data_IF_096194812967
#
_entry.id   IF_096194812967
#
_cell.length_a   1.000
_cell.length_b   1.000
_cell.length_c   1.000
_cell.angle_alpha   90.00
_cell.angle_beta   90.00
_cell.angle_gamma   90.00
#
_symmetry.space_group_name_H-M   'P 1'
#
loop_
_entity.id
_entity.type
_entity.pdbx_description
1 polymer ?
#
# COMPACT_ATOMS: atom_id res chain seq x y z
N UNK A 1 -3.34 63.45 -17.32
CA UNK A 1 -2.47 62.18 -17.04
C UNK A 1 -3.07 61.39 -16.21
N UNK A 2 -4.08 60.55 -16.46
CA UNK A 2 -4.91 59.51 -15.33
C UNK A 2 -4.39 58.18 -16.10
N UNK A 3 -3.39 57.49 -15.51
CA UNK A 3 -3.25 56.11 -15.37
C UNK A 3 -3.07 55.50 -14.17
N UNK A 4 -4.12 55.42 -13.18
CA UNK A 4 -4.28 54.52 -12.01
C UNK A 4 -5.12 53.49 -11.75
N UNK A 5 -6.22 53.66 -12.72
CA UNK A 5 -7.34 52.63 -12.23
C UNK A 5 -7.41 51.41 -13.33
N UNK A 6 -6.83 50.48 -13.45
CA UNK A 6 -6.40 49.33 -14.14
C UNK A 6 -5.56 48.14 -13.57
N UNK A 7 -4.55 48.17 -12.81
CA UNK A 7 -3.89 47.11 -11.95
C UNK A 7 -4.60 46.53 -10.94
N UNK A 8 -5.55 46.83 -9.83
CA UNK A 8 -6.53 46.50 -8.76
C UNK A 8 -7.45 45.01 -9.30
N UNK A 9 -7.70 45.31 -10.46
CA UNK A 9 -9.17 43.83 -10.74
C UNK A 9 -8.29 42.88 -11.62
N UNK A 10 -7.65 43.45 -11.91
CA UNK A 10 -6.81 41.85 -12.65
C UNK A 10 -5.75 40.89 -11.95
N UNK A 11 -5.39 41.98 -11.04
CA UNK A 11 -4.62 40.75 -9.79
C UNK A 11 -5.10 40.26 -8.69
N UNK A 12 -6.93 41.03 -8.51
CA UNK A 12 -7.81 40.18 -7.42
C UNK A 12 -8.59 38.92 -8.05
N UNK A 13 -8.67 38.96 -9.20
CA UNK A 13 -9.13 37.51 -10.08
C UNK A 13 -7.65 36.51 -10.22
N UNK A 14 -6.84 37.11 -10.43
CA UNK A 14 -5.82 36.05 -10.55
C UNK A 14 -5.42 35.57 -8.85
N UNK A 15 -5.57 36.27 -8.23
CA UNK A 15 -5.43 35.59 -6.71
C UNK A 15 -6.60 33.94 -6.32
N UNK A 16 -7.66 34.91 -6.85
CA UNK A 16 -9.17 34.08 -6.25
C UNK A 16 -9.27 32.67 -7.21
N UNK A 17 -8.28 32.37 -8.46
CA UNK A 17 -8.02 31.06 -9.04
C UNK A 17 -7.14 30.58 -8.46
N UNK A 18 -6.06 31.53 -8.61
CA UNK A 18 -4.61 30.61 -7.98
C UNK A 18 -4.97 30.26 -6.51
N UNK A 19 -5.40 30.47 -5.67
CA UNK A 19 -6.14 30.04 -4.48
C UNK A 19 -6.72 28.99 -4.42
N UNK A 20 -7.77 28.96 -5.52
CA UNK A 20 -8.88 27.50 -6.13
C UNK A 20 -8.00 25.95 -6.02
N UNK A 21 -6.95 26.04 -6.54
CA UNK A 21 -6.31 24.87 -7.38
C UNK A 21 -4.86 24.89 -6.57
N UNK A 22 -4.47 25.30 -5.72
CA UNK A 22 -3.47 24.33 -4.92
C UNK A 22 -3.41 24.06 -3.86
N UNK A 23 -4.91 24.54 -2.96
CA UNK A 23 -4.56 24.13 -1.74
C UNK A 23 -6.15 23.50 -1.90
N UNK A 24 -6.41 21.98 -2.35
CA UNK A 24 -6.96 20.95 -1.57
C UNK A 24 -6.95 20.75 -0.13
N UNK A 25 -6.99 21.34 0.56
CA UNK A 25 -7.23 21.04 1.80
C UNK A 25 -7.81 19.93 1.75
N UNK A 26 -7.38 19.07 2.46
CA UNK A 26 -7.46 17.45 2.49
C UNK A 26 -8.95 17.71 3.71
N UNK A 27 -9.79 17.96 2.96
CA UNK A 27 -10.95 18.21 4.36
C UNK A 27 -11.14 16.84 4.61
N UNK A 28 -10.80 16.51 5.99
CA UNK A 28 -11.11 15.07 6.73
C UNK A 28 -12.53 14.60 5.93
N UNK A 29 -12.14 13.59 4.87
CA UNK A 29 -13.46 13.04 4.51
C UNK A 29 -14.48 12.80 5.37
N UNK A 30 -16.00 13.12 5.41
CA UNK A 30 -17.00 12.63 6.22
C UNK A 30 -17.22 11.48 6.56
N UNK A 31 -17.48 11.01 8.23
CA UNK A 31 -18.16 9.54 8.28
C UNK A 31 -18.64 8.87 7.47
N UNK A 32 -19.87 9.32 6.65
CA UNK A 32 -20.85 8.77 5.97
C UNK A 32 -20.13 8.33 4.49
N UNK A 33 -19.34 9.39 3.91
CA UNK A 33 -18.94 9.02 3.13
C UNK A 33 -17.66 7.80 3.34
N UNK A 34 -17.21 7.84 4.21
CA UNK A 34 -16.40 6.44 4.39
C UNK A 34 -16.97 5.07 4.45
N UNK A 35 -17.89 5.08 4.90
CA UNK A 35 -19.24 4.12 5.55
C UNK A 35 -19.87 3.97 3.68
N UNK A 36 -19.57 4.69 2.67
CA UNK A 36 -20.28 4.41 1.88
C UNK A 36 -19.19 3.69 0.99
N UNK A 37 -18.24 4.39 0.87
CA UNK A 37 -16.52 3.77 0.69
C UNK A 37 -16.48 2.21 1.14
N UNK A 38 -16.70 2.05 2.50
CA UNK A 38 -16.49 0.64 2.98
C UNK A 38 -17.10 -0.13 2.20
N UNK A 39 -18.69 -0.07 2.52
CA UNK A 39 -19.90 -0.72 2.34
C UNK A 39 -19.20 -1.31 0.18
N UNK A 40 -18.94 -0.45 -0.67
CA UNK A 40 -18.77 -0.50 -1.92
C UNK A 40 -18.06 -1.15 -2.05
N UNK A 41 -16.65 -1.36 -0.78
CA UNK A 41 -15.53 -1.71 -1.83
C UNK A 41 -15.57 -3.02 -0.97
N UNK A 42 -15.49 -3.77 0.15
CA UNK A 42 -15.11 -4.22 0.71
C UNK A 42 -15.86 -5.76 0.45
N UNK A 43 -16.98 -5.59 -0.02
CA UNK A 43 -18.03 -6.90 -0.41
C UNK A 43 -17.63 -7.30 -1.35
N UNK A 44 -17.05 -6.32 -2.47
CA UNK A 44 -16.70 -6.81 -3.97
C UNK A 44 -15.17 -7.39 -3.73
N UNK A 45 -14.23 -6.49 -2.29
CA UNK A 45 -12.55 -7.31 -2.91
C UNK A 45 -12.62 -8.89 -1.68
N UNK A 46 -14.14 -9.17 -1.23
CA UNK A 46 -13.98 -10.15 -0.38
C UNK A 46 -14.47 -11.29 -0.82
N UNK A 47 -15.51 -11.11 -1.85
CA UNK A 47 -16.12 -12.35 -2.61
C UNK A 47 -14.52 -12.33 -4.11
N UNK A 48 -14.20 -11.28 -5.12
CA UNK A 48 -13.50 -11.65 -5.42
C UNK A 48 -11.91 -12.68 -4.98
N UNK A 49 -10.99 -12.35 -3.47
CA UNK A 49 -10.47 -12.99 -2.79
C UNK A 49 -10.74 -14.24 -2.54
N UNK A 50 -12.82 -14.96 -2.43
CA UNK A 50 -13.08 -16.17 -2.05
C UNK A 50 -12.78 -16.82 -3.63
N UNK A 51 -13.34 -16.06 -4.60
CA UNK A 51 -13.14 -17.07 -5.95
C UNK A 51 -12.38 -17.21 -6.13
N UNK A 52 -10.92 -16.48 -6.19
CA UNK A 52 -9.65 -16.54 -6.55
C UNK A 52 -9.20 -17.68 -5.82
N UNK A 53 -9.46 -17.38 -4.34
CA UNK A 53 -8.71 -18.59 -3.51
C UNK A 53 -9.52 -20.15 -4.06
N UNK A 54 -11.23 -20.23 -4.35
CA UNK A 54 -12.10 -21.34 -4.53
C UNK A 54 -11.40 -21.95 -5.94
N UNK A 55 -11.26 -21.26 -6.64
CA UNK A 55 -10.73 -21.78 -7.96
C UNK A 55 -8.78 -21.53 -8.11
N UNK A 56 -8.23 -21.79 -7.24
CA UNK A 56 -7.07 -21.45 -7.20
C UNK A 56 -6.20 -20.80 -8.06
N UNK A 57 -6.22 -19.57 -8.03
CA UNK A 57 -5.78 -18.41 -8.90
C UNK A 57 -4.99 -17.54 -8.43
N UNK A 58 -4.14 -17.37 -8.91
CA UNK A 58 -2.87 -16.03 -8.81
C UNK A 58 -3.57 -15.08 -8.04
N UNK A 59 -3.33 -14.51 -6.57
CA UNK A 59 -3.83 -13.50 -6.01
C UNK A 59 -3.40 -11.54 -6.60
N UNK A 60 -2.42 -12.17 -7.60
CA UNK A 60 -2.06 -10.80 -7.88
C UNK A 60 -2.63 -9.79 -8.75
N UNK A 61 -2.42 -8.29 -7.95
CA UNK A 61 -3.22 -7.01 -8.32
C UNK A 61 -1.94 -5.85 -8.50
N UNK A 62 -2.41 -5.42 -9.55
CA UNK A 62 -1.72 -3.77 -10.01
C UNK A 62 -1.87 -2.56 -9.47
N UNK A 63 -1.21 -2.04 -8.26
CA UNK A 63 -1.74 -0.51 -7.96
C UNK A 63 -0.91 0.29 -9.02
N UNK A 64 -2.13 1.30 -9.11
CA UNK A 64 -1.91 2.41 -9.86
C UNK A 64 -1.91 3.76 -9.05
N UNK A 65 -1.12 4.87 -9.20
CA UNK A 65 -1.46 6.07 -8.74
C UNK A 65 -2.69 6.99 -9.57
N UNK A 66 -3.77 7.55 -9.17
CA UNK A 66 -4.51 8.00 -9.88
C UNK A 66 -4.09 9.88 -10.32
N UNK A 67 -2.97 10.05 -9.84
CA UNK A 67 -2.49 11.26 -10.19
C UNK A 67 -1.52 11.29 -11.20
N UNK A 68 -1.05 9.35 -11.48
CA UNK A 68 0.38 9.51 -12.56
C UNK A 68 -0.67 8.27 -13.61
N UNK A 69 -1.69 8.13 -13.51
CA UNK A 69 -2.37 7.19 -14.89
C UNK A 69 -2.01 6.73 -15.61
N UNK A 70 -1.23 7.58 -16.64
CA UNK A 70 -0.56 7.81 -18.01
C UNK A 70 0.97 7.34 -17.97
N UNK A 71 1.25 6.70 -16.86
CA UNK A 71 2.46 6.65 -16.62
C UNK A 71 2.41 4.69 -17.23
N UNK A 72 1.97 4.21 -17.02
CA UNK A 72 1.08 3.11 -17.36
C UNK A 72 1.21 2.71 -18.62
N UNK A 73 1.64 1.67 -19.32
CA UNK A 73 2.18 0.76 -18.75
C UNK A 73 3.68 0.63 -18.62
N UNK A 74 4.35 1.99 -19.03
CA UNK A 74 5.74 2.21 -19.07
C UNK A 74 6.11 3.09 -17.71
N UNK A 75 7.56 2.24 -17.58
CA UNK A 75 7.98 2.90 -15.75
C UNK A 75 8.87 3.89 -15.92
N UNK A 76 9.09 5.03 -15.41
CA UNK A 76 10.16 5.90 -14.68
C UNK A 76 11.69 5.18 -14.19
N UNK A 77 12.44 4.70 -14.59
CA UNK A 77 13.31 3.60 -14.13
C UNK A 77 14.57 4.46 -13.01
N UNK A 78 14.16 5.97 -13.45
CA UNK A 78 15.25 6.66 -12.58
C UNK A 78 14.24 7.81 -11.62
N UNK A 79 12.94 7.93 -11.44
CA UNK A 79 11.77 8.79 -10.38
C UNK A 79 12.25 8.02 -8.88
N UNK A 80 12.50 9.73 -8.91
CA UNK A 80 12.44 9.41 -6.82
C UNK A 80 11.50 9.16 -6.80
N UNK A 81 11.33 8.11 -5.56
CA UNK A 81 9.82 7.78 -4.48
C UNK A 81 9.67 5.98 -5.24
N UNK A 82 8.21 5.93 -4.91
CA UNK A 82 7.44 4.78 -5.41
C UNK A 82 6.70 5.09 -6.65
N UNK A 83 6.92 3.89 -7.46
CA UNK A 83 6.69 3.82 -8.60
C UNK A 83 5.44 4.26 -8.93
N UNK A 84 4.82 4.93 -10.06
CA UNK A 84 3.33 4.93 -10.18
C UNK A 84 2.10 4.16 -10.51
N UNK A 85 3.01 2.95 -10.60
CA UNK A 85 2.26 1.68 -10.81
C UNK A 85 3.30 0.46 -10.22
N UNK A 86 2.87 -0.24 -9.66
CA UNK A 86 3.47 -1.83 -9.27
C UNK A 86 2.97 -2.92 -8.98
N UNK A 87 2.96 -4.33 -9.23
CA UNK A 87 2.27 -5.27 -9.14
C UNK A 87 2.65 -6.03 -7.29
N UNK A 88 1.22 -6.76 -6.90
CA UNK A 88 1.63 -7.01 -5.41
C UNK A 88 0.66 -8.14 -5.37
N UNK A 89 -0.01 -8.40 -4.37
CA UNK A 89 -0.01 -9.95 -3.92
C UNK A 89 -1.62 -9.16 -2.80
N UNK A 90 -2.72 -9.63 -3.30
CA UNK A 90 -4.27 -9.06 -2.49
C UNK A 90 -4.48 -10.33 -2.08
N UNK A 91 -4.36 -10.24 -0.24
CA UNK A 91 -4.42 -11.67 0.72
C UNK A 91 -5.12 -11.20 2.07
N UNK A 92 -6.43 -10.33 1.86
CA UNK A 92 -7.23 -10.06 2.47
C UNK A 92 -7.72 -8.82 3.03
N UNK A 93 -8.61 -8.76 3.70
CA UNK A 93 -9.27 -7.23 4.02
C UNK A 93 -9.11 -7.03 5.29
N UNK A 94 -9.38 -5.73 5.91
CA UNK A 94 -9.28 -5.48 7.10
C UNK A 94 -10.53 -4.46 7.51
N UNK A 95 -10.61 -4.29 8.59
CA UNK A 95 -12.09 -3.04 9.41
C UNK A 95 -11.85 -1.99 8.09
N UNK A 96 -10.58 -1.19 7.41
CA UNK A 96 -10.69 -0.07 6.72
C UNK A 96 -10.26 -0.04 5.56
N UNK A 97 -10.08 -1.07 4.82
CA UNK A 97 -8.99 -1.53 3.63
C UNK A 97 -8.67 -3.29 2.91
N UNK A 98 -7.73 -3.22 2.23
CA UNK A 98 -7.60 -4.07 1.96
C UNK A 98 -5.75 -4.73 2.40
N UNK A 99 -5.64 -5.49 2.04
CA UNK A 99 -4.19 -6.11 2.57
C UNK A 99 -3.60 -6.29 1.55
N UNK A 100 -2.30 -5.87 0.61
CA UNK A 100 -1.37 -6.37 -0.01
C UNK A 100 -0.26 -6.66 0.01
N UNK A 101 0.13 -7.91 -0.21
CA UNK A 101 1.15 -8.39 0.46
C UNK A 101 2.58 -8.26 -1.01
N UNK A 102 3.72 -7.87 -0.36
CA UNK A 102 4.92 -7.51 -0.96
C UNK A 102 6.06 -8.88 -1.27
N UNK A 103 6.56 -9.26 -0.49
CA UNK A 103 7.78 -10.30 -0.29
C UNK A 103 7.79 -11.02 0.94
N UNK A 104 8.01 -12.25 1.16
CA UNK A 104 8.47 -12.93 2.41
C UNK A 104 9.66 -12.90 2.48
N UNK A 105 10.01 -12.85 4.13
CA UNK A 105 10.94 -12.39 4.99
C UNK A 105 11.23 -13.00 6.01
N UNK A 106 12.26 -13.02 6.91
CA UNK A 106 12.73 -14.46 7.88
C UNK A 106 13.44 -13.31 8.72
N UNK A 107 12.47 -13.18 9.96
CA UNK A 107 12.44 -12.25 11.02
C UNK A 107 13.70 -13.12 12.27
N UNK A 108 14.37 -12.54 13.03
CA UNK A 108 14.51 -13.13 14.21
C UNK A 108 14.83 -12.65 15.37
N UNK A 109 14.58 -12.81 16.63
CA UNK A 109 13.66 -12.02 17.64
C UNK A 109 14.70 -11.91 18.84
N UNK A 110 15.30 -10.91 19.04
CA UNK A 110 16.85 -10.48 19.83
C UNK A 110 16.18 -9.99 20.94
N UNK A 111 14.62 -10.07 21.50
CA UNK A 111 14.60 -9.44 22.69
C UNK A 111 12.92 -9.82 22.48
N UNK A 112 12.74 -9.19 23.74
CA UNK A 112 11.15 -9.30 23.64
C UNK A 112 10.05 -8.35 22.47
N UNK A 113 9.49 -9.17 22.21
CA UNK A 113 8.62 -8.41 20.78
C UNK A 113 9.65 -7.41 20.01
N UNK A 114 10.89 -7.41 19.70
CA UNK A 114 11.98 -7.13 19.11
C UNK A 114 12.41 -7.51 17.96
N UNK A 115 12.30 -7.78 16.71
CA UNK A 115 12.96 -8.19 15.33
C UNK A 115 13.75 -7.47 15.02
N UNK A 116 15.07 -8.12 14.61
CA UNK A 116 15.42 -8.34 13.22
C UNK A 116 15.53 -9.17 11.92
N UNK A 117 16.05 -8.53 10.48
CA UNK A 117 16.28 -9.54 9.40
C UNK A 117 16.44 -10.16 9.90
N UNK A 118 16.89 -12.04 9.69
CA UNK A 118 17.88 -12.76 9.21
C UNK A 118 19.12 -12.43 8.57
N UNK A 119 20.07 -12.87 8.67
CA UNK A 119 21.51 -12.53 7.77
C UNK A 119 21.69 -13.46 7.29
N UNK A 120 21.56 -14.05 6.24
CA UNK A 120 21.97 -15.34 6.42
C UNK A 120 23.51 -15.58 6.06
N UNK A 121 24.46 -14.90 5.85
CA UNK A 121 25.66 -15.03 6.01
C UNK A 121 26.34 -14.92 7.09
N UNK A 122 26.05 -14.24 8.40
CA UNK A 122 26.47 -14.09 9.26
C UNK A 122 26.20 -15.22 10.30
N UNK A 123 24.96 -15.38 10.42
CA UNK A 123 23.78 -15.96 11.57
C UNK A 123 24.06 -17.75 10.92
N UNK A 124 24.32 -18.10 12.70
CA UNK A 124 24.22 -19.66 12.61
C UNK A 124 23.06 -20.52 12.23
N UNK A 125 23.09 -22.08 12.08
CA UNK A 125 22.60 -22.98 11.52
C UNK A 125 21.14 -22.66 12.34
N UNK A 126 21.18 -22.76 14.11
CA UNK A 126 19.91 -22.57 15.15
C UNK A 126 19.39 -21.56 14.83
N UNK A 127 19.82 -20.07 14.83
CA UNK A 127 18.99 -19.11 14.10
C UNK A 127 18.64 -19.03 12.88
N UNK A 128 18.86 -19.59 12.04
CA UNK A 128 17.91 -20.07 10.89
C UNK A 128 16.72 -20.71 11.01
N UNK A 129 17.41 -21.89 11.54
CA UNK A 129 16.25 -23.18 11.92
C UNK A 129 14.81 -22.31 13.02
N UNK A 130 15.64 -21.32 13.97
CA UNK A 130 14.49 -20.67 14.65
C UNK A 130 13.94 -19.26 13.96
N UNK A 131 14.17 -18.86 12.53
CA UNK A 131 13.76 -17.98 12.44
C UNK A 131 12.35 -17.99 12.09
N UNK A 132 11.25 -16.77 12.05
CA UNK A 132 10.41 -16.53 11.83
C UNK A 132 9.98 -16.04 10.24
N UNK A 133 9.48 -16.99 9.32
CA UNK A 133 9.15 -16.39 8.14
C UNK A 133 7.71 -15.33 8.51
N UNK A 134 7.62 -14.14 7.82
CA UNK A 134 6.69 -13.54 7.90
C UNK A 134 6.77 -13.13 6.25
N UNK A 135 5.51 -12.15 5.94
CA UNK A 135 4.92 -11.36 5.03
C UNK A 135 4.86 -10.48 4.99
N UNK A 136 5.70 -9.57 4.32
CA UNK A 136 5.77 -7.94 4.43
C UNK A 136 3.82 -7.49 3.92
N UNK A 137 3.25 -6.60 4.82
CA UNK A 137 1.91 -6.43 4.01
C UNK A 137 1.61 -5.21 4.18
N UNK A 138 1.24 -4.43 3.04
CA UNK A 138 0.57 -3.27 3.27
C UNK A 138 -1.17 -3.17 3.52
N UNK A 139 -1.09 -2.03 4.10
CA UNK A 139 -2.94 -1.69 4.60
C UNK A 139 -3.37 -0.74 3.47
N UNK A 140 -3.95 -0.65 2.56
CA UNK A 140 -4.49 -0.07 1.93
C UNK A 140 -6.13 0.58 2.12
N UNK A 141 -6.16 1.86 2.92
CA UNK A 141 -7.41 1.88 3.29
C UNK A 141 -7.93 2.34 2.06
N UNK A 142 -9.41 1.43 2.10
CA UNK A 142 -10.62 1.77 1.25
C UNK A 142 -11.26 3.48 0.79
N UNK A 143 -10.47 4.32 2.02
CA UNK A 143 -10.99 5.98 1.07
C UNK A 143 -9.84 6.44 1.03
N UNK A 144 -8.51 5.34 -0.19
CA UNK A 144 -7.74 5.71 -0.56
C UNK A 144 -7.79 4.95 -2.19
N UNK A 145 -8.60 3.74 -2.05
CA UNK A 145 -9.11 3.45 -3.25
C UNK A 145 -10.37 4.64 -4.20
N UNK A 146 -9.58 4.72 -5.38
CA UNK A 146 -10.55 5.63 -6.21
C UNK A 146 -11.41 4.59 -7.34
N UNK A 147 -10.85 3.78 -7.66
CA UNK A 147 -12.13 2.60 -8.64
C UNK A 147 -11.26 1.06 -8.93
N UNK A 148 -11.69 0.38 -9.18
CA UNK A 148 -10.95 -0.95 -9.45
C UNK A 148 -11.74 -1.70 -10.59
N UNK A 149 -10.68 -1.92 -11.59
CA UNK A 149 -11.20 -2.54 -12.83
C UNK A 149 -10.59 -4.09 -12.33
N UNK A 150 -11.78 -5.30 -12.55
CA UNK A 150 -11.50 -6.64 -11.66
C UNK A 150 -10.83 -7.50 -12.97
N UNK A 151 -11.20 -7.11 -14.25
CA UNK A 151 -10.77 -7.67 -15.48
C UNK A 151 -9.23 -7.75 -15.81
N UNK A 152 -8.45 -6.48 -15.48
CA UNK A 152 -7.27 -5.94 -16.17
C UNK A 152 -7.30 -5.65 -17.54
N UNK A 153 -6.27 -5.67 -18.03
CA UNK A 153 -6.17 -5.33 -19.11
C UNK A 153 -4.98 -6.01 -20.04
N UNK A 154 -4.97 -5.79 -21.38
CA UNK A 154 -3.70 -6.71 -22.32
C UNK A 154 -2.33 -6.85 -21.98
N UNK A 155 -1.79 -5.65 -20.80
CA UNK A 155 -0.44 -6.23 -20.05
C UNK A 155 -0.52 -6.68 -18.48
N UNK A 156 -1.56 -6.83 -18.12
CA UNK A 156 -1.83 -7.29 -16.77
C UNK A 156 -3.04 -7.71 -16.94
N UNK A 157 -3.43 -9.41 -16.75
CA UNK A 157 -4.45 -9.50 -16.87
C UNK A 157 -5.23 -9.97 -15.25
N UNK A 158 -4.64 -9.12 -14.37
CA UNK A 158 -4.82 -9.03 -12.58
C UNK A 158 -5.79 -7.93 -12.62
N UNK A 159 -6.30 -7.76 -11.63
CA UNK A 159 -7.38 -6.44 -10.73
C UNK A 159 -6.23 -5.84 -10.65
N UNK A 160 -6.73 -4.07 -11.52
CA UNK A 160 -6.03 -2.70 -11.60
C UNK A 160 -7.07 -2.16 -10.36
N UNK A 161 -6.60 -1.32 -9.11
CA UNK A 161 -6.65 -0.89 -8.22
C UNK A 161 -6.01 0.49 -8.12
N UNK A 162 -7.03 1.69 -8.57
CA UNK A 162 -6.75 2.59 -9.00
C UNK A 162 -6.65 4.09 -7.21
N UNK A 163 -5.33 4.33 -6.62
CA UNK A 163 -5.48 4.34 -5.45
C UNK A 163 -4.76 6.06 -5.47
N UNK A 164 -5.20 6.52 -4.65
CA UNK A 164 -4.13 7.95 -3.96
C UNK A 164 -3.39 7.68 -3.19
N UNK A 165 -2.00 7.89 -3.72
CA UNK A 165 -0.74 7.97 -2.88
C UNK A 165 -1.01 9.18 -2.03
N UNK A 166 -1.94 9.13 -0.92
CA UNK A 166 -2.18 10.10 -0.10
C UNK A 166 -1.05 10.32 1.17
N UNK A 167 -0.49 9.15 1.77
CA UNK A 167 0.56 8.69 2.39
C UNK A 167 2.00 8.92 2.57
N UNK A 168 2.59 9.82 2.44
CA UNK A 168 3.89 10.49 1.92
C UNK A 168 4.42 9.80 0.60
N UNK A 169 3.37 10.06 -0.33
CA UNK A 169 3.84 9.09 -1.68
C UNK A 169 3.24 8.28 -1.91
N UNK A 170 2.97 7.24 -1.00
CA UNK A 170 2.34 5.79 -0.59
C UNK A 170 0.92 5.90 -0.92
N UNK A 171 0.23 4.68 -0.97
CA UNK A 171 -1.48 4.20 -1.03
C UNK A 171 -1.34 4.07 0.32
N UNK A 172 -0.33 3.05 1.31
CA UNK A 172 -0.64 2.50 2.36
C UNK A 172 -0.55 3.31 3.75
N UNK A 173 -1.53 2.84 4.36
CA UNK A 173 -1.52 4.03 5.55
C UNK A 173 -0.48 3.34 6.72
N UNK A 174 -0.12 1.64 6.66
CA UNK A 174 0.88 1.34 7.52
C UNK A 174 1.21 -0.14 6.91
N UNK A 175 2.23 -0.58 6.94
CA UNK A 175 3.09 -1.25 6.69
C UNK A 175 3.59 -2.58 7.62
N UNK A 176 3.67 -3.64 7.86
CA UNK A 176 4.25 -4.36 8.60
C UNK A 176 4.34 -6.40 8.65
N UNK A 177 4.79 -7.01 9.21
CA UNK A 177 4.89 -7.65 9.30
C UNK A 177 4.33 -8.77 9.92
N UNK A 178 3.40 -9.97 9.13
CA UNK A 178 2.66 -10.72 9.20
C UNK A 178 3.02 -12.01 9.34
N UNK A 179 2.72 -13.27 10.49
CA UNK A 179 2.46 -14.63 9.74
C UNK A 179 1.34 -14.90 8.85
N UNK A 180 1.22 -15.87 8.21
CA UNK A 180 0.37 -16.77 7.43
C UNK A 180 0.06 -17.87 8.14
N UNK A 181 -1.57 -17.89 8.29
CA UNK A 181 -2.11 -19.11 9.31
C UNK A 181 -3.07 -19.50 8.55
N UNK A 182 -3.45 -21.02 8.78
CA UNK A 182 -4.79 -21.16 7.90
C UNK A 182 -5.35 -22.24 8.94
N UNK A 183 -6.43 -22.06 8.86
CA UNK A 183 -7.45 -23.13 10.28
C UNK A 183 -7.60 -24.81 9.68
N UNK A 184 -7.90 -24.76 8.38
CA UNK A 184 -8.51 -25.90 7.61
C UNK A 184 -8.21 -25.52 6.07
N UNK A 185 -7.68 -26.99 5.95
CA UNK A 185 -7.43 -26.62 4.33
C UNK A 185 -8.13 -26.16 3.48
N UNK A 186 -9.44 -26.24 3.09
CA UNK A 186 -10.47 -25.00 2.31
C UNK A 186 -10.83 -24.12 3.10
N UNK A 187 -10.05 -23.24 4.12
CA UNK A 187 -10.52 -22.33 4.53
C UNK A 187 -9.56 -20.49 4.28
N UNK A 188 -10.01 -19.70 4.09
CA UNK A 188 -8.79 -18.80 3.80
C UNK A 188 -7.55 -18.40 4.65
N UNK A 189 -6.87 -18.52 4.16
CA UNK A 189 -5.44 -18.18 4.93
C UNK A 189 -5.87 -16.67 5.82
N UNK A 190 -5.52 -16.47 7.37
CA UNK A 190 -5.52 -15.11 7.84
C UNK A 190 -3.90 -14.97 8.39
N UNK A 191 -3.90 -13.37 8.50
CA UNK A 191 -2.86 -13.20 8.37
C UNK A 191 -2.85 -12.12 9.91
N UNK A 192 -1.81 -12.86 10.51
CA UNK A 192 -1.23 -12.33 12.60
C UNK A 192 -0.43 -11.10 12.39
N UNK A 193 -0.77 -10.31 12.66
CA UNK A 193 0.67 -8.97 13.08
C UNK A 193 1.73 -9.27 13.55
N UNK A 194 3.06 -9.36 13.47
CA UNK A 194 4.25 -10.06 14.32
C UNK A 194 4.84 -8.26 14.93
N UNK A 195 5.15 -7.37 13.72
CA UNK A 195 5.52 -6.19 13.78
C UNK A 195 6.00 -5.16 12.97
N UNK A 196 5.50 -3.97 13.37
CA UNK A 196 5.76 -2.91 12.21
C UNK A 196 7.18 -2.81 11.75
N UNK A 197 6.90 -2.85 10.55
CA UNK A 197 8.32 -2.87 9.23
C UNK A 197 8.85 -1.73 9.37
N UNK A 198 8.72 -0.27 10.17
CA UNK A 198 9.86 0.38 10.95
C UNK A 198 10.62 -0.06 11.69
N UNK A 199 9.69 -0.27 12.63
CA UNK A 199 10.91 -1.36 13.82
C UNK A 199 11.52 -1.74 13.43
N UNK A 200 11.36 -3.18 12.73
CA UNK A 200 11.91 -4.09 12.76
C UNK A 200 13.55 -3.57 11.82
N UNK A 201 13.37 -2.83 10.44
CA UNK A 201 14.45 -1.84 10.02
C UNK A 201 15.45 -1.27 10.84
N UNK A 202 14.79 -0.43 12.11
CA UNK A 202 15.32 0.65 12.78
C UNK A 202 16.12 -0.41 13.83
N UNK A 203 15.55 -1.77 14.05
CA UNK A 203 16.62 -2.83 15.36
C UNK A 203 17.53 -3.52 14.04
N UNK A 204 17.14 -3.84 12.93
CA UNK A 204 18.15 -4.43 11.61
C UNK A 204 19.36 -3.67 12.17
N UNK A 205 19.31 -2.64 11.38
CA UNK A 205 20.42 -1.32 11.49
C UNK A 205 21.30 -1.25 12.77
N UNK A 206 20.51 -1.32 13.72
CA UNK A 206 21.27 -0.88 15.11
C UNK A 206 21.76 -1.93 15.23
N UNK A 207 21.44 -3.42 14.86
CA UNK A 207 22.29 -4.50 14.95
C UNK A 207 23.69 -4.91 13.31
N UNK A 208 23.70 -3.94 12.87
CA UNK A 208 24.52 -4.14 11.64
C UNK A 208 23.92 -4.98 10.91
N UNK A 209 22.49 -5.69 10.67
CA UNK A 209 22.46 -6.32 9.73
C UNK A 209 21.13 -5.45 8.47
N UNK A 210 21.62 -5.68 7.39
CA UNK A 210 21.42 -5.42 6.02
C UNK A 210 19.67 -5.65 5.92
N UNK A 211 19.16 -4.56 5.81
CA UNK A 211 17.35 -5.14 5.02
C UNK A 211 17.71 -5.29 3.95
N UNK A 212 16.55 -6.49 3.69
CA UNK A 212 16.31 -6.80 2.64
C UNK A 212 15.37 -5.77 1.70
N UNK A 213 15.99 -5.23 0.31
CA UNK A 213 15.49 -4.16 -0.25
C UNK A 213 14.02 -4.23 -0.49
N UNK A 214 13.41 -3.17 -0.30
CA UNK A 214 12.00 -3.09 -1.08
C UNK A 214 12.31 -2.50 -2.53
#
# INVERSE_FOLDING_TARGET
>A
MALEWLTGSLIYSFAKDLVGNTIRIFKPMPPQQKIELRQKWKPRFEEHIRDHFARELRSDVIIRDVKRVDQYPDSKENEKGISAWFRLGLVGTYHRGILVAFHWNELVEVGEGKFRFLDHKSDNQETKDDALKVLQIGMIPFENIQDVDFEGDEYYNYPHIYCHFSNKGEPYERVAYFTQNQLFKDSLPYHTEVAEAKAVRDTSRKLGVKSPYI
#
